data_IF_391676525723
#
_entry.id   IF_391676525723
#
_cell.length_a   1.000
_cell.length_b   1.000
_cell.length_c   1.000
_cell.angle_alpha   90.00
_cell.angle_beta   90.00
_cell.angle_gamma   90.00
#
_symmetry.space_group_name_H-M   'P 1'
#
loop_
_entity.id
_entity.type
_entity.pdbx_description
1 polymer ?
#
# COMPACT_ATOMS: atom_id res chain seq x y z
N UNK A 1 -3.91 -13.74 24.42
CA UNK A 1 -4.40 -12.47 24.54
C UNK A 1 -5.31 -12.16 26.20
N UNK A 2 -5.89 -13.00 26.32
CA UNK A 2 -6.59 -12.99 28.17
C UNK A 2 -5.70 -12.89 29.31
N UNK A 3 -4.26 -14.00 28.82
CA UNK A 3 -3.04 -13.63 30.00
C UNK A 3 -2.29 -12.01 30.17
N UNK A 4 -2.72 -11.40 29.15
CA UNK A 4 -2.05 -9.76 29.38
C UNK A 4 -2.88 -9.02 29.81
N UNK A 5 -4.42 -9.23 29.57
CA UNK A 5 -5.01 -8.51 30.06
C UNK A 5 -5.35 -8.49 32.21
N UNK A 6 -5.26 -9.87 31.96
CA UNK A 6 -5.38 -10.03 33.28
C UNK A 6 -3.70 -9.48 34.10
N UNK A 7 -2.96 -9.47 33.47
CA UNK A 7 -1.63 -8.92 34.33
C UNK A 7 -1.51 -7.70 34.03
N UNK A 8 -2.49 -7.10 33.17
CA UNK A 8 -2.30 -5.52 33.22
C UNK A 8 -3.63 -5.02 34.49
N UNK A 9 -4.65 -5.69 34.59
CA UNK A 9 -5.57 -5.59 35.86
C UNK A 9 -4.87 -5.76 36.92
N UNK A 10 -3.83 -6.13 37.26
CA UNK A 10 -3.03 -6.77 38.46
C UNK A 10 -2.03 -5.43 38.67
N UNK A 11 -1.78 -4.92 37.90
CA UNK A 11 -0.70 -3.80 37.74
C UNK A 11 -1.13 -2.67 38.16
N UNK A 12 -2.15 -2.21 37.93
CA UNK A 12 -2.94 -0.92 38.80
C UNK A 12 -3.24 -0.87 40.15
N UNK A 13 -3.42 -2.58 40.49
CA UNK A 13 -3.71 -2.42 41.98
C UNK A 13 -2.95 -2.04 43.24
N UNK A 14 -2.16 -0.90 43.24
CA UNK A 14 -1.68 -0.20 44.33
C UNK A 14 -1.75 1.36 44.47
N UNK A 15 -2.87 2.02 45.17
CA UNK A 15 -2.54 3.14 45.16
C UNK A 15 -2.16 3.29 46.69
N UNK A 16 -1.35 3.90 46.97
CA UNK A 16 -0.95 4.28 47.89
C UNK A 16 -1.65 5.60 48.90
N UNK A 17 -2.71 5.98 49.98
CA UNK A 17 -2.95 6.87 50.11
C UNK A 17 -2.04 7.89 50.71
N UNK A 18 -2.29 9.37 50.42
CA UNK A 18 -1.49 10.46 50.29
C UNK A 18 -2.24 11.09 51.18
N UNK A 19 -1.65 11.70 52.29
CA UNK A 19 -2.71 12.48 53.67
C UNK A 19 -2.14 14.02 52.91
N UNK A 20 -3.07 14.70 52.83
CA UNK A 20 -3.18 15.95 52.54
C UNK A 20 -2.52 16.79 53.81
N UNK A 21 -1.52 17.84 53.72
CA UNK A 21 -0.92 19.42 54.05
C UNK A 21 -1.00 20.30 53.18
N UNK A 22 -1.54 21.32 53.40
CA UNK A 22 -2.12 22.55 52.63
C UNK A 22 -0.90 23.89 52.66
N UNK A 23 -0.02 24.05 52.00
CA UNK A 23 0.36 25.68 52.13
C UNK A 23 0.71 26.44 50.56
N UNK A 24 -0.05 26.97 50.82
CA UNK A 24 0.23 28.15 49.04
C UNK A 24 1.47 29.01 49.22
N UNK A 25 2.33 28.83 48.05
CA UNK A 25 3.34 29.41 47.51
C UNK A 25 3.64 29.30 46.38
N UNK A 26 3.47 30.43 45.28
CA UNK A 26 3.90 30.76 43.86
C UNK A 26 5.39 30.19 43.61
N UNK A 27 5.41 29.04 43.89
CA UNK A 27 6.99 28.20 42.79
C UNK A 27 6.94 28.27 41.95
N UNK A 28 7.87 28.64 41.22
CA UNK A 28 8.56 29.00 39.71
C UNK A 28 8.87 27.30 39.94
N UNK A 29 7.74 26.40 39.59
CA UNK A 29 7.76 24.70 39.01
C UNK A 29 8.84 24.26 38.38
N UNK A 30 10.11 24.35 38.52
CA UNK A 30 11.02 23.78 38.18
C UNK A 30 10.91 21.91 37.67
N UNK A 31 11.23 21.58 37.03
CA UNK A 31 11.08 20.00 36.60
C UNK A 31 11.60 19.13 37.75
N UNK A 32 10.79 18.70 38.05
CA UNK A 32 12.27 17.68 39.03
C UNK A 32 12.70 16.38 37.94
N UNK A 33 14.13 16.26 38.47
CA UNK A 33 14.69 15.18 38.00
C UNK A 33 13.98 13.33 38.03
N UNK A 34 12.98 13.08 39.02
CA UNK A 34 12.55 12.46 38.88
C UNK A 34 11.24 11.80 38.63
N UNK A 35 10.64 13.20 38.07
CA UNK A 35 9.59 13.40 36.92
C UNK A 35 9.68 12.90 35.50
N UNK A 36 11.25 13.59 35.29
CA UNK A 36 12.10 13.31 33.64
C UNK A 36 12.00 11.96 33.85
N UNK A 37 12.82 11.28 34.62
CA UNK A 37 13.22 10.09 34.66
C UNK A 37 11.38 9.24 34.67
N UNK A 38 10.48 9.15 35.58
CA UNK A 38 9.72 8.50 35.32
C UNK A 38 8.89 8.58 33.31
N UNK A 39 8.97 10.03 32.94
CA UNK A 39 8.26 10.12 31.60
C UNK A 39 9.11 9.34 30.75
N UNK A 40 10.58 9.24 30.91
CA UNK A 40 11.12 8.47 29.97
C UNK A 40 11.20 7.26 30.03
N UNK A 41 10.94 6.37 31.33
CA UNK A 41 10.95 5.27 31.84
C UNK A 41 9.14 4.44 31.12
N UNK A 42 8.05 5.42 30.77
CA UNK A 42 6.99 5.15 30.78
C UNK A 42 6.81 5.45 29.08
N UNK A 43 7.73 6.28 28.91
CA UNK A 43 7.85 6.53 27.18
C UNK A 43 8.57 4.78 26.56
N UNK A 44 9.63 4.43 27.27
CA UNK A 44 10.40 3.20 26.41
C UNK A 44 9.42 2.13 26.27
N UNK A 45 8.69 1.90 27.53
CA UNK A 45 7.59 0.76 27.68
C UNK A 45 6.40 1.10 26.93
N UNK A 46 5.99 2.18 26.53
CA UNK A 46 4.79 2.38 25.36
C UNK A 46 5.47 1.95 23.70
N UNK A 47 6.67 2.77 23.80
CA UNK A 47 7.50 2.57 22.47
C UNK A 47 7.93 1.33 22.26
N UNK A 48 7.71 0.45 23.08
CA UNK A 48 8.53 -1.27 23.07
C UNK A 48 6.89 -1.45 22.75
N UNK A 49 5.94 -1.83 22.85
CA UNK A 49 4.79 -2.09 23.16
C UNK A 49 3.83 -1.87 21.47
N UNK A 50 4.25 -0.60 21.00
CA UNK A 50 3.49 -0.17 19.80
C UNK A 50 4.63 -1.07 18.84
N UNK A 51 6.08 -1.07 19.17
CA UNK A 51 6.64 -1.84 18.04
C UNK A 51 6.35 -3.40 17.29
N UNK A 52 5.90 -3.99 18.88
CA UNK A 52 5.50 -5.51 18.65
C UNK A 52 4.05 -5.21 17.87
N UNK A 53 3.43 -4.60 17.62
CA UNK A 53 1.78 -4.50 17.74
C UNK A 53 1.27 -3.93 15.84
N UNK A 54 2.79 -3.05 15.54
CA UNK A 54 2.68 -2.83 14.33
C UNK A 54 3.75 -3.32 13.41
N UNK A 55 3.30 -4.07 12.29
CA UNK A 55 4.43 -4.06 11.16
C UNK A 55 4.98 -3.05 10.16
N UNK A 56 5.65 -2.03 10.35
CA UNK A 56 5.72 -0.83 9.78
C UNK A 56 6.47 -1.35 8.36
N UNK A 57 7.14 -2.40 8.05
CA UNK A 57 7.39 -2.72 6.17
C UNK A 57 5.80 -2.91 5.67
N UNK A 58 5.00 -3.81 6.48
CA UNK A 58 3.76 -4.03 6.00
C UNK A 58 2.93 -2.40 5.73
N UNK A 59 3.06 -1.24 6.59
CA UNK A 59 2.43 -0.59 6.48
C UNK A 59 3.09 0.45 5.33
N UNK A 60 4.23 0.44 5.08
CA UNK A 60 4.81 0.73 3.82
C UNK A 60 4.33 0.77 2.45
N UNK A 61 4.30 -1.18 3.12
CA UNK A 61 4.16 -1.69 1.12
C UNK A 61 2.72 -1.04 0.87
N UNK A 62 1.95 -1.03 1.87
CA UNK A 62 0.30 -0.72 1.45
C UNK A 62 0.13 0.90 0.88
N UNK A 63 1.42 1.48 1.61
CA UNK A 63 1.01 2.84 0.84
C UNK A 63 1.55 3.27 -0.51
N UNK A 64 2.27 2.77 -0.71
CA UNK A 64 2.78 2.40 -2.27
C UNK A 64 1.93 1.62 -3.18
N UNK A 65 1.40 0.64 -2.47
CA UNK A 65 0.40 -0.22 -3.40
C UNK A 65 -0.82 1.18 -3.52
N UNK A 66 -0.83 1.52 -3.01
CA UNK A 66 -2.12 2.72 -3.19
C UNK A 66 -1.83 3.55 -4.27
N UNK A 67 -0.73 4.16 -3.92
CA UNK A 67 -0.11 4.86 -5.65
C UNK A 67 -0.46 3.69 -6.37
N UNK A 68 -0.04 2.87 -6.66
CA UNK A 68 0.40 1.75 -7.64
C UNK A 68 -0.90 1.69 -8.19
N UNK A 69 -1.91 1.03 -7.65
CA UNK A 69 -3.68 1.21 -7.94
C UNK A 69 -3.75 2.39 -8.49
N UNK A 70 -3.99 3.68 -7.68
CA UNK A 70 -4.52 4.95 -8.40
C UNK A 70 -3.50 4.98 -10.33
N UNK A 71 -2.56 4.88 -10.10
CA UNK A 71 -1.82 4.88 -11.44
C UNK A 71 -1.82 3.43 -12.47
N UNK A 72 -2.06 2.16 -12.03
CA UNK A 72 -2.64 1.41 -13.30
C UNK A 72 -3.78 1.78 -13.36
N UNK A 73 -4.92 2.23 -12.73
CA UNK A 73 -6.06 2.50 -13.01
C UNK A 73 -6.52 3.73 -14.12
N UNK A 74 -5.28 4.50 -13.90
CA UNK A 74 -5.10 6.03 -14.65
C UNK A 74 -4.46 5.53 -15.86
N UNK A 75 -3.58 5.36 -15.89
CA UNK A 75 -3.03 4.29 -16.87
C UNK A 75 -4.09 3.76 -17.91
N UNK A 76 -4.91 2.70 -17.45
CA UNK A 76 -5.47 2.10 -18.18
C UNK A 76 -6.82 3.23 -18.87
N UNK A 77 -7.44 3.89 -18.13
CA UNK A 77 -8.13 5.22 -18.64
C UNK A 77 -8.19 5.77 -19.54
N UNK A 78 -6.51 6.35 -19.57
CA UNK A 78 -5.50 7.27 -20.34
C UNK A 78 -5.85 6.30 -21.82
N UNK A 79 -5.16 5.04 -21.71
CA UNK A 79 -5.65 3.76 -23.31
C UNK A 79 -7.07 3.78 -23.79
N UNK A 80 -7.55 4.08 -22.87
CA UNK A 80 -9.10 3.87 -23.65
C UNK A 80 -9.45 5.11 -23.92
N UNK A 81 -9.04 6.21 -23.48
CA UNK A 81 -9.40 7.24 -23.77
C UNK A 81 -8.53 7.48 -25.51
N UNK A 82 -7.34 7.50 -25.36
CA UNK A 82 -6.82 7.59 -26.77
C UNK A 82 -7.19 6.62 -27.38
N UNK A 83 -7.64 5.03 -26.95
CA UNK A 83 -8.12 3.98 -28.36
C UNK A 83 -9.64 4.95 -29.05
N UNK A 84 -10.20 5.63 -27.92
CA UNK A 84 -11.63 6.60 -28.55
C UNK A 84 -10.77 8.03 -29.48
N UNK A 85 -9.80 8.28 -29.45
CA UNK A 85 -9.88 9.40 -30.17
C UNK A 85 -9.30 8.95 -31.76
N UNK A 86 -8.12 7.91 -31.51
CA UNK A 86 -7.24 7.26 -32.86
C UNK A 86 -7.45 6.15 -33.40
N UNK A 87 -8.62 4.90 -32.66
CA UNK A 87 -9.08 4.29 -33.16
C UNK A 87 -8.21 3.19 -33.09
N UNK A 88 -7.01 3.18 -32.36
CA UNK A 88 -5.65 2.16 -31.47
C UNK A 88 -5.31 2.40 -30.71
N UNK A 89 -4.94 0.87 -30.12
CA UNK A 89 -4.02 1.24 -29.12
C UNK A 89 -3.01 1.50 -28.90
N UNK A 90 -2.17 2.35 -28.38
CA UNK A 90 -1.07 2.90 -28.17
C UNK A 90 -0.27 2.42 -28.54
N UNK A 91 1.07 2.15 -29.29
CA UNK A 91 2.46 0.91 -29.61
C UNK A 91 3.04 0.88 -28.10
N UNK A 92 3.13 -0.44 -27.88
CA UNK A 92 4.10 -1.15 -26.44
C UNK A 92 5.12 -0.65 -26.26
N UNK A 93 6.26 -0.07 -27.21
CA UNK A 93 7.30 0.31 -27.03
C UNK A 93 7.26 1.73 -26.40
N UNK A 94 6.24 2.38 -26.90
CA UNK A 94 6.36 3.67 -26.16
C UNK A 94 5.04 4.05 -25.75
N UNK A 95 4.38 3.50 -25.31
CA UNK A 95 3.03 4.23 -24.41
C UNK A 95 2.86 4.89 -24.06
N UNK A 96 3.90 5.17 -22.93
CA UNK A 96 4.29 6.25 -21.83
C UNK A 96 4.36 7.32 -22.38
N UNK A 97 5.04 7.55 -23.99
CA UNK A 97 5.46 8.95 -24.49
C UNK A 97 4.20 8.99 -25.54
N UNK A 98 3.51 8.48 -25.84
CA UNK A 98 2.41 8.36 -26.64
C UNK A 98 1.01 8.97 -25.60
N UNK A 99 0.86 8.54 -24.69
CA UNK A 99 -0.30 8.81 -23.37
C UNK A 99 -0.08 10.85 -22.98
N UNK A 100 1.43 10.74 -23.36
CA UNK A 100 1.71 12.15 -22.19
C UNK A 100 1.85 12.91 -23.19
N UNK A 101 2.12 12.78 -25.17
CA UNK A 101 2.25 13.64 -25.90
C UNK A 101 0.79 14.12 -26.32
N UNK A 102 -0.08 13.19 -26.22
CA UNK A 102 -1.30 13.25 -26.97
C UNK A 102 -2.01 14.02 -25.55
N UNK A 103 -2.23 13.89 -25.03
CA UNK A 103 -2.17 14.90 -23.08
C UNK A 103 -3.09 13.70 -22.43
N UNK A 104 -2.98 12.70 -23.04
CA UNK A 104 -3.92 11.65 -22.10
C UNK A 104 -3.66 11.33 -20.65
N UNK A 105 -2.61 11.54 -20.60
CA UNK A 105 -2.10 11.23 -18.89
C UNK A 105 -0.58 12.39 -18.85
N UNK A 106 -0.80 13.09 -17.69
CA UNK A 106 -0.44 13.86 -17.44
C UNK A 106 0.15 13.95 -15.91
N UNK A 107 1.57 13.85 -15.77
CA UNK A 107 2.83 13.17 -16.29
C UNK A 107 2.78 11.73 -16.24
N UNK A 108 3.57 10.88 -16.54
CA UNK A 108 3.59 9.31 -16.81
C UNK A 108 3.91 8.87 -14.71
N UNK A 109 3.21 8.40 -14.17
CA UNK A 109 3.53 7.95 -13.08
C UNK A 109 4.61 7.75 -12.45
N UNK A 110 5.74 7.97 -11.48
CA UNK A 110 6.26 7.27 -11.26
C UNK A 110 6.04 6.32 -10.20
N UNK A 111 7.19 5.33 -10.01
CA UNK A 111 7.66 3.82 -9.69
C UNK A 111 6.96 4.35 -8.04
N UNK A 112 6.01 4.11 -7.47
CA UNK A 112 5.88 4.32 -6.01
C UNK A 112 6.87 3.49 -5.13
N UNK A 113 7.92 4.60 -3.95
CA UNK A 113 8.62 4.11 -3.36
C UNK A 113 10.02 3.79 -3.80
N UNK A 114 10.53 4.18 -5.16
CA UNK A 114 12.12 3.73 -6.03
C UNK A 114 11.43 2.55 -6.97
N UNK A 115 12.71 1.93 -6.81
CA UNK A 115 12.99 0.90 -7.99
C UNK A 115 11.74 -0.17 -7.81
N UNK A 116 10.92 -0.63 -9.16
CA UNK A 116 9.63 -1.32 -8.78
C UNK A 116 9.91 -2.96 -8.18
N UNK A 117 9.59 -3.93 -7.58
CA UNK A 117 9.99 -4.66 -7.67
C UNK A 117 9.84 -5.61 -8.95
N UNK A 118 10.56 -6.73 -9.63
CA UNK A 118 10.97 -6.97 -10.72
C UNK A 118 9.21 -7.69 -11.27
N UNK A 119 9.19 -6.66 -12.13
CA UNK A 119 7.99 -6.93 -12.60
C UNK A 119 8.41 -8.53 -14.23
N UNK A 120 7.81 -9.42 -13.97
CA UNK A 120 6.97 -9.94 -14.87
C UNK A 120 6.16 -9.09 -15.97
N UNK A 121 7.31 -8.88 -16.68
CA UNK A 121 6.10 -7.69 -18.38
C UNK A 121 6.87 -8.86 -19.35
N UNK A 122 6.14 -10.11 -19.70
CA UNK A 122 6.82 -11.01 -20.92
C UNK A 122 5.84 -10.82 -21.81
N UNK A 123 6.47 -10.06 -22.96
CA UNK A 123 5.70 -10.19 -24.24
C UNK A 123 4.79 -8.45 -23.80
N UNK A 124 5.54 -7.33 -23.13
CA UNK A 124 5.36 -6.55 -22.60
C UNK A 124 6.02 -5.57 -22.97
N UNK A 125 6.26 -4.05 -22.50
CA UNK A 125 6.56 -3.16 -21.90
C UNK A 125 6.27 -2.17 -20.66
N UNK A 126 7.49 -2.37 -19.92
CA UNK A 126 7.23 -2.02 -18.59
C UNK A 126 8.14 -0.66 -18.44
N UNK A 127 7.49 0.30 -18.16
CA UNK A 127 7.86 1.29 -17.68
C UNK A 127 7.48 1.81 -15.94
N UNK A 128 8.54 2.10 -15.47
CA UNK A 128 8.37 2.76 -13.69
C UNK A 128 7.26 1.89 -13.07
N UNK A 129 7.67 0.97 -13.14
CA UNK A 129 6.67 -0.88 -12.90
C UNK A 129 5.84 -1.12 -13.21
N UNK A 130 4.82 -0.34 -14.05
CA UNK A 130 3.71 -0.59 -14.91
C UNK A 130 3.97 -1.44 -15.95
N UNK A 131 3.57 -2.31 -16.67
CA UNK A 131 3.48 -3.16 -17.26
C UNK A 131 2.24 -3.28 -18.06
N UNK A 132 2.65 -2.92 -20.11
CA UNK A 132 1.27 -2.76 -20.55
C UNK A 132 1.46 -3.84 -21.40
N UNK A 133 0.70 -4.57 -22.21
CA UNK A 133 0.20 -5.58 -23.01
C UNK A 133 -0.48 -5.10 -24.12
N UNK A 134 -0.40 -5.08 -25.23
CA UNK A 134 -1.69 -5.01 -26.25
C UNK A 134 -1.72 -6.40 -27.44
N UNK A 135 -2.72 -7.20 -28.11
CA UNK A 135 -3.10 -7.59 -29.01
C UNK A 135 -3.77 -7.00 -29.99
N UNK A 136 -4.10 -5.93 -29.80
CA UNK A 136 -4.65 -5.04 -31.07
C UNK A 136 -6.14 -5.18 -30.78
N UNK A 137 -6.51 -6.48 -29.93
CA UNK A 137 -8.28 -6.32 -29.94
C UNK A 137 -8.27 -5.86 -28.18
N UNK A 138 -7.51 -6.29 -27.48
CA UNK A 138 -7.33 -5.96 -26.07
C UNK A 138 -6.39 -5.57 -25.78
N UNK A 139 -6.04 -5.08 -24.69
CA UNK A 139 -5.13 -4.55 -23.69
C UNK A 139 -5.16 -4.93 -21.93
N UNK A 140 -3.79 -4.40 -21.22
CA UNK A 140 -3.94 -4.90 -20.04
C UNK A 140 -2.98 -4.04 -19.79
N UNK A 141 -3.18 -3.98 -18.29
CA UNK A 141 -2.25 -2.82 -17.29
C UNK A 141 -1.84 -3.68 -16.46
N UNK A 142 -1.14 -3.43 -15.60
CA UNK A 142 -0.76 -4.30 -14.38
C UNK A 142 0.52 -3.81 -14.12
N UNK A 143 0.52 -4.21 -12.27
CA UNK A 143 1.47 -3.97 -11.65
C UNK A 143 1.79 -4.95 -10.60
N UNK A 144 2.44 -5.39 -9.95
CA UNK A 144 2.39 -6.64 -8.64
C UNK A 144 2.58 -5.76 -7.72
N UNK A 145 1.68 -6.04 -6.72
CA UNK A 145 1.35 -5.32 -5.33
C UNK A 145 2.62 -6.22 -4.52
N UNK A 146 3.41 -5.33 -3.62
CA UNK A 146 4.39 -5.72 -2.68
C UNK A 146 3.14 -5.87 -1.04
N UNK A 147 2.66 -5.52 -0.64
CA UNK A 147 1.67 -5.53 0.77
C UNK A 147 1.40 -7.28 1.00
N UNK A 148 1.47 -8.06 1.33
CA UNK A 148 0.97 -9.18 1.88
C UNK A 148 -0.82 -9.23 2.08
N UNK A 149 -1.46 -7.83 2.10
CA UNK A 149 -2.66 -7.52 3.10
C UNK A 149 -3.14 -7.88 1.97
N UNK A 150 -3.29 -7.78 0.69
CA UNK A 150 -4.23 -8.25 -0.56
C UNK A 150 -4.44 -9.92 -0.71
N UNK A 151 -3.03 -10.09 -0.73
CA UNK A 151 -2.75 -11.49 -0.50
C UNK A 151 -3.29 -12.46 0.75
N UNK A 152 -3.29 -11.75 1.55
CA UNK A 152 -4.00 -12.84 2.83
C UNK A 152 -5.39 -12.24 3.14
N UNK A 153 -6.10 -11.79 2.17
CA UNK A 153 -7.66 -11.54 1.86
C UNK A 153 -7.85 -13.01 1.77
N UNK A 154 -9.12 -13.37 2.00
CA UNK A 154 -9.41 -14.94 1.94
C UNK A 154 -9.37 -15.37 0.48
N UNK A 155 -9.87 -15.13 -0.56
CA UNK A 155 -9.38 -15.51 -1.87
C UNK A 155 -8.22 -15.45 -2.44
N UNK A 156 -7.26 -15.31 -1.67
CA UNK A 156 -5.81 -14.82 -2.45
C UNK A 156 -4.68 -15.67 -1.52
N UNK A 157 -5.16 -16.09 -0.49
CA UNK A 157 -4.88 -16.96 0.26
C UNK A 157 -4.47 -18.22 0.06
N UNK A 158 -5.18 -18.80 -1.25
CA UNK A 158 -5.51 -20.52 -0.88
C UNK A 158 -4.85 -20.58 -2.26
N UNK A 159 -4.26 -19.66 -2.96
CA UNK A 159 -3.34 -19.68 -4.61
C UNK A 159 -1.68 -19.31 -4.03
N UNK A 160 -0.62 -20.41 -4.30
CA UNK A 160 0.54 -20.05 -4.57
C UNK A 160 0.69 -19.09 -5.47
N UNK A 161 -0.34 -17.44 -5.71
CA UNK A 161 -0.43 -16.36 -6.60
C UNK A 161 0.56 -15.43 -5.87
N UNK A 162 0.78 -14.71 -6.86
CA UNK A 162 1.36 -13.39 -7.20
C UNK A 162 0.28 -12.10 -6.82
N UNK A 163 -0.10 -11.24 -6.07
CA UNK A 163 -0.66 -10.81 -6.32
C UNK A 163 -0.55 -8.84 -7.23
N UNK A 164 -1.01 -9.18 -8.61
CA UNK A 164 -1.81 -8.39 -8.99
C UNK A 164 -2.87 -7.30 -9.20
N UNK A 165 -2.26 -5.77 -9.48
CA UNK A 165 -3.26 -5.03 -10.02
C UNK A 165 -3.17 -4.91 -11.18
N UNK A 166 -4.30 -4.94 -11.73
CA UNK A 166 -4.53 -5.14 -13.22
C UNK A 166 -5.83 -4.48 -13.65
N UNK A 167 -6.21 -3.55 -14.90
CA UNK A 167 -6.61 -3.14 -15.14
C UNK A 167 -6.93 -3.98 -16.91
N UNK A 168 -7.83 -4.28 -17.26
CA UNK A 168 -8.36 -4.84 -18.58
C UNK A 168 -9.25 -4.45 -19.23
N UNK A 169 -8.86 -4.26 -20.26
CA UNK A 169 -10.09 -4.06 -21.52
C UNK A 169 -11.19 -4.86 -21.78
N UNK A 170 -11.25 -5.93 -21.59
CA UNK A 170 -12.09 -7.13 -21.64
C UNK A 170 -12.99 -7.25 -20.71
N UNK A 171 -12.41 -6.41 -19.33
CA UNK A 171 -13.24 -6.75 -17.95
C UNK A 171 -14.12 -5.38 -18.26
N UNK A 172 -13.26 -4.61 -18.97
CA UNK A 172 -13.42 -2.93 -18.59
C UNK A 172 -13.43 -2.42 -17.55
N UNK A 173 -12.67 -3.12 -16.44
CA UNK A 173 -12.04 -2.39 -15.20
C UNK A 173 -11.14 -2.68 -13.94
N UNK A 174 -10.85 -2.11 -13.51
CA UNK A 174 -9.89 -2.36 -12.65
C UNK A 174 -9.58 -3.05 -11.16
N UNK A 175 -9.01 -3.42 -10.92
CA UNK A 175 -9.05 -4.65 -9.81
C UNK A 175 -8.34 -5.84 -8.95
N UNK A 176 -8.07 -6.04 -7.66
CA UNK A 176 -7.18 -7.13 -6.95
C UNK A 176 -7.04 -8.25 -8.18
N UNK A 177 -6.19 -8.94 -8.54
CA UNK A 177 -6.18 -10.49 -8.67
C UNK A 177 -4.97 -11.17 -8.62
N UNK A 178 -5.61 -12.27 -8.58
CA UNK A 178 -4.58 -13.52 -7.31
C UNK A 178 -4.45 -14.67 -8.43
N UNK A 179 -3.31 -15.05 -8.98
CA UNK A 179 -2.66 -16.16 -10.01
C UNK A 179 -0.99 -16.11 -10.04
N UNK A 180 -0.77 -17.56 -10.42
CA UNK A 180 0.67 -17.68 -10.10
C UNK A 180 1.32 -16.49 -11.67
N UNK A 181 1.08 -16.45 -12.91
CA UNK A 181 1.46 -16.16 -14.00
C UNK A 181 0.94 -14.89 -13.90
N UNK A 182 1.72 -14.11 -14.56
CA UNK A 182 1.07 -12.71 -14.93
C UNK A 182 0.29 -12.69 -16.14
N UNK A 183 -0.89 -11.35 -15.88
CA UNK A 183 -1.73 -10.89 -16.49
C UNK A 183 -0.90 -11.19 -18.07
N UNK A 184 -2.84 -11.60 -18.59
CA UNK A 184 -2.72 -11.38 -20.17
C UNK A 184 -3.72 -10.68 -21.18
N UNK A 185 -3.21 -9.83 -22.20
CA UNK A 185 -4.08 -9.41 -22.97
C UNK A 185 -5.83 -10.22 -22.79
N UNK A 186 -6.82 -9.56 -22.77
CA UNK A 186 -8.23 -9.90 -23.01
C UNK A 186 -8.59 -11.10 -21.43
N UNK A 187 -7.42 -10.80 -20.30
CA UNK A 187 -7.97 -11.12 -19.49
C UNK A 187 -9.82 -10.67 -18.31
N UNK A 188 -10.48 -11.71 -18.29
CA UNK A 188 -11.87 -11.51 -17.72
C UNK A 188 -12.27 -11.85 -16.83
N UNK A 189 -11.03 -12.18 -16.23
CA UNK A 189 -11.17 -13.25 -14.61
C UNK A 189 -11.54 -12.66 -13.40
N UNK A 190 -11.51 -12.97 -12.03
CA UNK A 190 -12.04 -12.63 -10.97
C UNK A 190 -11.00 -11.61 -10.63
N UNK A 191 -12.12 -10.58 -9.93
CA UNK A 191 -11.41 -9.32 -9.47
C UNK A 191 -11.53 -9.09 -7.91
N UNK A 192 -11.47 -8.64 -6.80
CA UNK A 192 -10.91 -9.29 -5.70
C UNK A 192 -11.16 -7.44 -5.49
#
# INVERSE_FOLDING_TARGET
MKKIIDWIKNLFKSSPKKSDDSSSENKSNGFTLIELLIVIAVLGVLAAVVLIAIDPIEQLGRGRDSGRKTSVTGIGRAIQTYYTAVGSYPAEATYNTILTTSGELKPFPPAPGGSPPALGCTGGTAVSGFCYKSNGTDYVVYSKLESKVERNKGNCANVAANTWYVFSSAAGKAGVVCQAGEPAEGFNGTFY
#
